data_IF_503442467067
#
_entry.id   IF_503442467067
#
_cell.length_a   1.000
_cell.length_b   1.000
_cell.length_c   1.000
_cell.angle_alpha   90.00
_cell.angle_beta   90.00
_cell.angle_gamma   90.00
#
_symmetry.space_group_name_H-M   'P 1'
#
loop_
_entity.id
_entity.type
_entity.pdbx_description
1 polymer ?
#
# COMPACT_ATOMS: atom_id res chain seq x y z
N UNK A 1 20.34 -4.58 2.27
CA UNK A 1 19.03 -4.42 2.33
C UNK A 1 18.13 -3.75 2.88
N UNK A 2 16.84 -3.09 2.41
CA UNK A 2 16.10 -2.14 3.15
C UNK A 2 15.99 -2.05 4.56
N UNK A 3 16.27 -3.43 4.97
CA UNK A 3 15.97 -3.70 6.74
C UNK A 3 17.54 -2.80 7.11
N UNK A 4 18.75 -3.41 6.49
CA UNK A 4 19.84 -2.84 7.11
C UNK A 4 20.01 -1.02 6.78
N UNK A 5 19.19 -0.82 5.88
CA UNK A 5 18.53 0.97 6.03
C UNK A 5 17.38 1.91 7.14
N UNK A 6 17.01 0.41 7.40
CA UNK A 6 16.39 1.35 8.68
C UNK A 6 14.79 0.75 8.65
N UNK A 7 14.38 0.19 7.74
CA UNK A 7 13.06 -0.12 7.61
C UNK A 7 13.08 -1.75 8.84
N UNK A 8 11.57 -1.02 9.32
CA UNK A 8 11.30 -1.81 10.63
C UNK A 8 10.03 -2.97 10.56
N UNK A 9 9.08 -2.35 9.53
CA UNK A 9 7.57 -2.91 9.25
C UNK A 9 6.59 -2.45 8.35
N UNK A 10 6.22 -3.43 7.44
CA UNK A 10 5.21 -2.60 6.29
C UNK A 10 4.21 -2.53 7.13
N UNK A 11 3.10 -1.99 7.47
CA UNK A 11 1.81 -1.43 7.74
C UNK A 11 1.06 -1.71 6.41
N UNK A 12 -0.21 -2.61 6.16
CA UNK A 12 -1.63 -2.22 5.29
C UNK A 12 -2.43 -1.75 5.92
N UNK A 13 -2.53 0.16 5.88
CA UNK A 13 -3.92 0.43 6.24
C UNK A 13 -5.00 0.44 5.52
N UNK A 14 -5.97 0.21 5.93
CA UNK A 14 -7.54 0.62 5.51
C UNK A 14 -7.79 0.35 4.00
N UNK A 15 -8.36 -0.35 3.79
CA UNK A 15 -9.49 -0.87 3.12
C UNK A 15 -10.70 0.17 3.41
N UNK A 16 -10.33 1.24 2.33
CA UNK A 16 -11.48 1.99 2.31
C UNK A 16 -12.81 1.94 1.01
N UNK A 17 -13.76 1.44 1.68
CA UNK A 17 -14.53 1.57 0.33
C UNK A 17 -14.91 3.20 -0.67
N UNK A 18 -14.45 3.09 -1.25
CA UNK A 18 -14.98 4.10 -2.77
C UNK A 18 -16.28 4.16 -2.77
N UNK A 19 -16.99 5.68 -2.00
CA UNK A 19 -18.14 5.30 -2.75
C UNK A 19 -18.21 6.63 -3.32
N UNK A 20 -17.94 7.00 -4.50
CA UNK A 20 -18.90 7.99 -5.46
C UNK A 20 -19.98 7.21 -6.31
N UNK A 21 -21.68 7.08 -5.66
CA UNK A 21 -22.47 6.60 -6.52
C UNK A 21 -23.31 7.17 -7.53
N UNK A 22 -22.10 7.93 -8.42
CA UNK A 22 -22.94 8.80 -9.05
C UNK A 22 -22.32 9.03 -10.64
N UNK A 23 -20.77 8.20 -10.61
CA UNK A 23 -19.52 8.30 -11.49
C UNK A 23 -20.04 7.19 -12.73
N UNK A 24 -20.00 7.35 -14.17
CA UNK A 24 -19.93 6.19 -14.98
C UNK A 24 -19.29 5.24 -14.35
N UNK A 25 -19.25 3.52 -14.87
CA UNK A 25 -18.39 2.64 -13.98
C UNK A 25 -18.21 2.58 -12.44
N UNK A 26 -19.43 2.75 -11.73
CA UNK A 26 -19.82 2.53 -10.89
C UNK A 26 -18.70 1.92 -9.37
N UNK A 27 -17.77 2.31 -8.89
CA UNK A 27 -16.53 2.07 -8.06
C UNK A 27 -17.50 1.95 -6.48
N UNK A 28 -18.76 1.56 -6.51
CA UNK A 28 -19.22 0.99 -4.85
C UNK A 28 -18.75 0.12 -4.41
N UNK A 29 -18.16 -0.89 -4.38
CA UNK A 29 -17.45 -2.31 -3.73
C UNK A 29 -15.81 -1.85 -4.21
N UNK A 30 -15.45 -0.69 -4.65
CA UNK A 30 -13.62 -0.30 -4.79
C UNK A 30 -13.15 0.04 -3.85
N UNK A 31 -12.02 -0.51 -3.59
CA UNK A 31 -11.66 -0.61 -2.58
C UNK A 31 -10.17 0.38 -2.69
N UNK A 32 -9.66 1.12 -2.11
CA UNK A 32 -8.15 1.97 -1.72
C UNK A 32 -7.41 1.21 -0.79
N UNK A 33 -6.64 0.59 -1.25
CA UNK A 33 -5.60 -0.10 -0.31
C UNK A 33 -4.20 0.86 -0.11
N UNK A 34 -3.78 1.31 1.17
CA UNK A 34 -2.61 1.97 1.45
C UNK A 34 -1.62 1.01 2.52
N UNK A 35 -0.20 1.13 1.48
CA UNK A 35 0.84 0.44 2.35
C UNK A 35 1.62 1.48 2.64
N UNK A 36 2.26 1.58 3.80
CA UNK A 36 2.92 2.14 4.62
C UNK A 36 4.49 1.68 4.89
N UNK A 37 5.49 2.30 5.05
CA UNK A 37 6.77 1.33 5.60
C UNK A 37 6.97 2.59 6.59
N UNK A 38 7.35 1.06 8.22
CA UNK A 38 8.37 2.07 9.56
C UNK A 38 8.82 2.20 9.23
N UNK A 39 9.90 2.45 9.02
CA UNK A 39 11.28 3.57 8.85
C UNK A 39 12.05 3.50 10.69
N UNK A 40 13.03 3.46 10.88
CA UNK A 40 13.84 3.59 12.51
C UNK A 40 13.57 5.23 12.15
N UNK A 41 13.58 5.82 13.89
CA UNK A 41 13.37 6.56 14.11
C UNK A 41 11.22 7.10 14.32
N UNK A 42 10.50 6.19 14.04
CA UNK A 42 9.08 5.75 14.55
C UNK A 42 8.55 6.94 12.90
N UNK A 43 9.10 7.06 12.05
CA UNK A 43 8.72 7.89 11.20
C UNK A 43 7.97 6.91 9.78
N UNK A 44 6.40 7.13 9.61
CA UNK A 44 5.71 6.54 8.38
C UNK A 44 5.80 6.68 6.87
N UNK A 45 6.13 6.22 6.19
CA UNK A 45 6.39 6.60 4.81
C UNK A 45 5.65 6.09 3.91
N UNK A 46 4.42 6.31 3.59
CA UNK A 46 3.75 5.84 2.47
C UNK A 46 4.41 5.09 0.76
N UNK A 47 4.15 4.00 1.18
CA UNK A 47 4.90 3.36 -0.32
C UNK A 47 3.73 3.29 -1.53
N UNK A 48 3.15 2.53 -1.44
CA UNK A 48 1.50 2.64 -2.49
C UNK A 48 0.35 2.80 -2.44
N UNK A 49 -0.29 3.20 -2.96
CA UNK A 49 -1.97 3.84 -3.46
C UNK A 49 -1.95 2.67 -4.02
N UNK A 50 -3.33 1.90 -3.86
CA UNK A 50 -4.07 1.08 -4.84
C UNK A 50 -5.48 1.45 -5.03
N UNK A 51 -5.80 1.40 -5.63
CA UNK A 51 -7.77 1.78 -6.40
C UNK A 51 -8.15 0.36 -7.18
N UNK A 52 -8.67 -0.42 -6.62
CA UNK A 52 -9.36 -1.20 -7.05
C UNK A 52 -10.73 -1.21 -6.74
N UNK A 53 -11.19 -2.26 -8.09
CA UNK A 53 -12.90 -2.09 -7.89
C UNK A 53 -13.67 -2.97 -7.44
N UNK A 54 -12.86 -3.93 -6.61
CA UNK A 54 -13.47 -4.99 -6.07
C UNK A 54 -12.29 -5.62 -4.86
N UNK A 55 -12.90 -6.09 -3.70
CA UNK A 55 -12.50 -6.51 -2.41
C UNK A 55 -12.13 -8.15 -2.27
N UNK A 56 -11.02 -8.67 -3.12
CA UNK A 56 -11.05 -9.71 -3.22
C UNK A 56 -9.58 -10.28 -2.68
N UNK A 57 -9.64 -11.90 -2.14
CA UNK A 57 -8.33 -11.95 -1.91
C UNK A 57 -7.21 -12.36 -3.00
N UNK A 58 -7.26 -12.44 -3.89
CA UNK A 58 -6.69 -12.29 -5.25
C UNK A 58 -6.02 -10.70 -4.91
N UNK A 59 -7.21 -10.15 -4.84
CA UNK A 59 -6.36 -8.12 -5.03
C UNK A 59 -5.43 -8.04 -4.32
N UNK A 60 -6.10 -8.71 -2.79
CA UNK A 60 -4.99 -8.46 -2.05
C UNK A 60 -3.57 -8.95 -1.82
N UNK A 61 -3.59 -10.29 -2.09
CA UNK A 61 -2.27 -11.00 -3.01
C UNK A 61 -1.60 -10.23 -3.78
N UNK A 62 -2.16 -9.29 -5.26
CA UNK A 62 -1.69 -8.72 -5.81
C UNK A 62 -0.80 -7.38 -5.32
N UNK A 63 -1.77 -6.54 -4.57
CA UNK A 63 -1.17 -5.45 -4.01
C UNK A 63 0.04 -5.93 -2.93
N UNK A 64 -0.28 -6.65 -2.06
CA UNK A 64 1.37 -7.05 -1.44
C UNK A 64 2.18 -7.90 -2.28
N UNK A 65 2.21 -8.18 -3.16
CA UNK A 65 2.97 -8.65 -4.17
C UNK A 65 3.66 -7.71 -4.98
N UNK A 66 2.99 -6.99 -5.27
CA UNK A 66 3.72 -5.34 -6.01
C UNK A 66 4.32 -4.16 -4.68
N UNK A 67 3.82 -4.52 -3.49
CA UNK A 67 4.95 -4.23 -2.91
C UNK A 67 6.06 -4.50 -2.35
N UNK A 68 6.41 -5.47 -2.50
CA UNK A 68 6.88 -6.81 -2.23
C UNK A 68 8.40 -6.10 -3.65
N UNK A 69 7.65 -5.73 -4.59
CA UNK A 69 8.30 -5.36 -5.42
C UNK A 69 9.31 -4.39 -5.49
N UNK A 70 8.00 -3.53 -4.90
CA UNK A 70 8.77 -2.10 -5.02
C UNK A 70 9.83 -1.76 -3.69
N UNK A 71 9.71 -2.79 -2.28
CA UNK A 71 10.74 -2.70 -1.94
C UNK A 71 11.77 -2.79 -2.11
N UNK A 72 12.31 -4.29 -2.80
CA UNK A 72 13.50 -4.31 -3.36
C UNK A 72 14.64 -3.27 -4.22
N UNK A 73 13.59 -2.15 -4.53
CA UNK A 73 14.15 -1.18 -5.29
C UNK A 73 14.54 0.15 -4.49
N UNK A 74 13.87 0.20 -2.92
CA UNK A 74 13.57 1.18 -2.10
C UNK A 74 15.26 1.41 -2.02
N UNK A 75 15.71 2.55 -2.02
CA UNK A 75 17.21 2.84 -1.53
C UNK A 75 16.19 4.01 -0.46
N UNK A 76 16.43 3.74 1.47
CA UNK A 76 16.36 4.38 2.08
C UNK A 76 17.06 5.26 2.25
N UNK A 77 17.56 6.65 1.80
CA UNK A 77 18.22 7.24 1.87
C UNK A 77 18.25 8.14 3.42
N UNK A 78 19.85 7.89 4.21
CA UNK A 78 20.24 8.54 5.25
C UNK A 78 20.16 9.91 5.48
N UNK A 79 18.96 9.88 6.25
CA UNK A 79 18.69 11.60 6.72
C UNK A 79 19.55 11.59 7.58
#
# INVERSE_FOLDING_TARGET
MARDHGLYALIGDGVRKLNPVTIPNRIDKGQLYVVHAAIQGGIEVPLLYAVTRFETVGTYKMVLKISGKCWENIKIGSF
#
